data_IF_376222862087
#
_entry.id   IF_376222862087
#
_cell.length_a   1.000
_cell.length_b   1.000
_cell.length_c   1.000
_cell.angle_alpha   90.00
_cell.angle_beta   90.00
_cell.angle_gamma   90.00
#
_symmetry.space_group_name_H-M   'P 1'
#
loop_
_entity.id
_entity.type
_entity.pdbx_description
1 polymer ?
#
# COMPACT_ATOMS: atom_id res chain seq x y z
N UNK A 1 19.54 -8.17 -16.56
CA UNK A 1 17.78 -8.23 -16.17
C UNK A 1 17.46 -6.70 -15.34
N UNK A 2 16.09 -7.00 -16.18
CA UNK A 2 15.76 -5.62 -15.93
C UNK A 2 15.46 -4.95 -13.87
N UNK A 3 15.99 -3.67 -13.89
CA UNK A 3 15.53 -3.04 -12.39
C UNK A 3 14.58 -3.55 -11.95
N UNK A 4 13.36 -3.35 -12.63
CA UNK A 4 11.87 -3.73 -11.81
C UNK A 4 11.63 -4.72 -12.11
N UNK A 5 12.28 -6.12 -12.50
CA UNK A 5 11.99 -7.48 -12.12
C UNK A 5 12.61 -7.93 -11.04
N UNK A 6 14.44 -6.94 -10.47
CA UNK A 6 14.74 -7.31 -8.80
C UNK A 6 13.93 -7.15 -7.84
N UNK A 7 13.16 -5.69 -8.29
CA UNK A 7 12.45 -5.71 -6.87
C UNK A 7 11.23 -6.64 -6.93
N UNK A 8 10.79 -6.83 -7.89
CA UNK A 8 9.46 -7.73 -7.84
C UNK A 8 10.06 -9.36 -7.47
N UNK A 9 10.50 -9.45 -8.25
CA UNK A 9 11.53 -10.90 -7.29
C UNK A 9 11.78 -10.88 -5.68
N UNK A 10 12.23 -9.80 -5.14
CA UNK A 10 12.41 -9.08 -3.80
C UNK A 10 11.02 -9.65 -3.02
N UNK A 11 10.20 -9.26 -3.42
CA UNK A 11 8.62 -9.14 -3.28
C UNK A 11 8.42 -10.48 -2.89
N UNK A 12 8.40 -11.09 -4.11
CA UNK A 12 7.83 -12.79 -4.07
C UNK A 12 8.98 -13.77 -3.10
N UNK A 13 10.45 -13.50 -3.08
CA UNK A 13 11.39 -14.24 -2.19
C UNK A 13 10.84 -14.08 -0.79
N UNK A 14 10.44 -12.97 -0.16
CA UNK A 14 9.90 -12.56 1.01
C UNK A 14 8.71 -13.18 1.71
N UNK A 15 7.55 -13.09 0.84
CA UNK A 15 6.45 -14.14 0.32
C UNK A 15 6.70 -15.16 0.67
N UNK A 16 7.77 -16.12 0.04
CA UNK A 16 7.82 -17.31 -0.20
C UNK A 16 8.32 -17.84 1.22
N UNK A 17 9.26 -17.23 1.55
CA UNK A 17 10.05 -17.69 2.60
C UNK A 17 9.22 -17.54 3.80
N UNK A 18 8.07 -17.04 3.97
CA UNK A 18 6.74 -16.77 5.32
C UNK A 18 5.97 -17.45 4.58
N UNK A 19 5.96 -18.22 3.41
CA UNK A 19 4.84 -19.21 3.53
C UNK A 19 4.86 -20.36 4.45
N UNK A 20 5.61 -21.12 5.61
CA UNK A 20 5.25 -21.65 6.23
C UNK A 20 5.87 -21.64 7.67
N UNK A 21 5.34 -20.53 8.30
CA UNK A 21 5.20 -19.73 9.58
C UNK A 21 3.90 -20.06 10.47
N UNK A 22 3.72 -20.05 11.62
CA UNK A 22 2.33 -20.94 12.26
C UNK A 22 1.28 -20.19 12.60
N UNK A 23 0.06 -21.12 13.09
CA UNK A 23 -1.07 -21.24 13.10
C UNK A 23 -1.36 -19.72 14.20
N UNK A 24 -0.81 -19.16 14.34
CA UNK A 24 -0.80 -18.12 15.40
C UNK A 24 -2.01 -17.16 15.05
N UNK A 25 -2.10 -16.93 14.06
CA UNK A 25 -2.80 -15.51 13.19
C UNK A 25 -4.53 -15.91 12.93
N UNK A 26 -4.47 -17.34 13.20
CA UNK A 26 -6.35 -17.38 13.20
C UNK A 26 -7.23 -17.22 14.05
N UNK A 27 -6.85 -16.66 15.10
CA UNK A 27 -7.94 -16.13 15.96
C UNK A 27 -7.62 -14.43 16.40
N UNK A 28 -6.96 -13.92 15.60
CA UNK A 28 -7.31 -12.29 15.37
C UNK A 28 -8.33 -12.14 14.25
N UNK A 29 -8.12 -12.60 13.50
CA UNK A 29 -8.64 -12.81 12.12
C UNK A 29 -10.47 -13.63 11.56
N UNK A 30 -10.77 -14.67 13.19
CA UNK A 30 -12.01 -15.18 12.40
C UNK A 30 -13.02 -14.84 13.27
N UNK A 31 -13.14 -13.89 14.15
CA UNK A 31 -14.21 -13.29 15.22
C UNK A 31 -14.86 -11.90 14.63
N UNK A 32 -14.46 -11.15 13.83
CA UNK A 32 -15.61 -10.23 13.14
C UNK A 32 -15.00 -10.61 11.12
N UNK A 33 -16.54 -10.92 10.84
CA UNK A 33 -16.77 -11.35 9.71
C UNK A 33 -17.04 -10.21 9.05
N UNK A 34 -15.50 -9.14 8.18
CA UNK A 34 -16.39 -8.11 7.00
C UNK A 34 -15.66 -6.84 7.59
N UNK A 35 -14.71 -6.74 8.38
CA UNK A 35 -13.71 -5.73 8.79
C UNK A 35 -12.22 -5.41 7.34
N UNK A 36 -12.43 -4.32 6.64
CA UNK A 36 -10.99 -4.21 5.85
C UNK A 36 -10.04 -3.46 7.45
N UNK A 37 -8.99 -4.12 7.82
CA UNK A 37 -7.97 -3.78 8.65
C UNK A 37 -6.94 -3.25 7.74
N UNK A 38 -6.10 -1.81 8.16
CA UNK A 38 -5.34 -1.48 7.78
C UNK A 38 -4.28 -1.80 8.70
N UNK A 39 -3.09 -2.69 8.07
CA UNK A 39 -2.42 -3.01 8.87
C UNK A 39 -0.78 -2.18 7.91
N UNK A 40 0.22 -2.25 9.36
CA UNK A 40 1.29 -1.49 8.73
C UNK A 40 2.17 -2.98 9.42
N UNK A 41 3.30 -3.13 8.03
CA UNK A 41 4.10 -4.33 8.06
C UNK A 41 5.91 -3.01 8.51
N UNK A 42 6.62 -3.67 9.39
CA UNK A 42 7.93 -3.23 9.06
C UNK A 42 8.67 -4.56 9.28
N UNK A 43 9.24 -4.58 8.15
CA UNK A 43 10.44 -5.47 7.45
C UNK A 43 9.89 -6.81 6.81
N UNK A 44 8.91 -7.37 7.78
CA UNK A 44 8.21 -8.81 6.92
C UNK A 44 6.99 -8.40 6.48
N UNK A 45 6.90 -9.27 5.34
CA UNK A 45 5.25 -9.44 4.50
C UNK A 45 4.48 -10.26 5.81
N UNK A 46 3.41 -10.62 5.25
CA UNK A 46 2.68 -11.10 6.17
C UNK A 46 2.99 -12.65 5.88
N UNK A 47 2.67 -13.77 6.75
CA UNK A 47 2.86 -15.08 6.78
C UNK A 47 1.55 -16.02 5.66
N UNK A 48 2.61 -17.09 5.28
CA UNK A 48 0.98 -17.85 4.54
C UNK A 48 0.65 -17.43 3.56
N UNK A 49 1.26 -16.40 2.42
CA UNK A 49 0.44 -16.07 1.47
C UNK A 49 0.69 -17.33 0.17
N UNK A 50 -0.49 -17.35 -0.81
CA UNK A 50 -0.46 -17.82 -1.68
C UNK A 50 -0.11 -17.04 -2.80
N UNK A 51 1.33 -17.89 -3.31
CA UNK A 51 2.25 -17.16 -4.41
C UNK A 51 0.76 -17.28 -5.51
N UNK A 52 0.45 -18.26 -5.62
CA UNK A 52 -0.37 -18.57 -7.08
C UNK A 52 -1.68 -17.22 -7.59
N UNK A 53 -1.55 -16.88 -6.40
CA UNK A 53 -2.71 -15.42 -6.03
C UNK A 53 -1.90 -14.24 -6.01
N UNK A 54 -0.57 -13.99 -6.63
CA UNK A 54 0.30 -13.04 -6.04
C UNK A 54 0.50 -12.01 -7.59
N UNK A 55 -0.52 -11.16 -7.31
CA UNK A 55 -0.83 -9.87 -8.94
C UNK A 55 0.25 -8.57 -8.12
N UNK A 56 0.82 -8.17 -9.20
CA UNK A 56 1.59 -6.82 -9.26
C UNK A 56 0.55 -6.40 -9.58
N UNK A 57 0.11 -4.95 -9.18
CA UNK A 57 -1.02 -4.15 -9.52
C UNK A 57 -0.46 -2.80 -10.35
N UNK A 58 0.66 -2.51 -9.53
CA UNK A 58 0.92 -1.28 -9.82
C UNK A 58 2.11 -0.43 -9.01
N UNK A 59 3.38 -0.12 -9.37
CA UNK A 59 4.79 0.33 -9.41
C UNK A 59 5.06 2.06 -9.86
N UNK A 60 5.49 2.26 -8.96
CA UNK A 60 6.48 3.61 -8.93
C UNK A 60 7.40 3.37 -8.34
N UNK A 61 8.72 4.24 -9.40
CA UNK A 61 9.82 4.05 -8.82
C UNK A 61 10.32 5.64 -8.52
N UNK A 62 11.66 6.15 -8.11
CA UNK A 62 12.39 6.67 -7.83
C UNK A 62 14.06 6.30 -7.51
N UNK A 63 14.79 7.30 -8.02
CA UNK A 63 16.17 6.79 -7.49
C UNK A 63 16.08 6.24 -6.13
N UNK A 64 16.80 5.16 -5.93
CA UNK A 64 16.69 4.20 -4.70
C UNK A 64 15.68 3.53 -4.41
N UNK A 65 14.37 3.80 -4.75
CA UNK A 65 13.22 3.30 -4.38
C UNK A 65 12.54 3.02 -4.90
N UNK A 66 11.13 1.82 -5.03
CA UNK A 66 10.57 2.00 -5.51
C UNK A 66 9.16 1.15 -4.41
N UNK A 67 8.31 1.91 -5.12
CA UNK A 67 6.74 0.92 -4.30
C UNK A 67 5.69 0.42 -4.92
N UNK A 68 5.27 -0.77 -4.92
CA UNK A 68 4.65 -1.68 -5.78
C UNK A 68 3.40 -1.99 -4.71
N UNK A 69 1.94 -1.80 -5.49
CA UNK A 69 0.85 -2.33 -4.86
C UNK A 69 0.60 -3.86 -5.28
N UNK A 70 0.60 -4.52 -4.35
CA UNK A 70 0.31 -6.18 -4.89
C UNK A 70 -1.04 -6.62 -3.83
N UNK A 71 -1.65 -7.93 -5.06
CA UNK A 71 -2.52 -8.33 -4.32
C UNK A 71 -2.50 -9.96 -3.91
N UNK A 72 -2.89 -10.50 -3.15
CA UNK A 72 -2.66 -12.21 -3.02
C UNK A 72 -3.65 -12.00 -1.87
N UNK A 73 -4.19 -13.86 -1.73
CA UNK A 73 -4.72 -14.38 -1.07
C UNK A 73 -3.64 -15.00 0.22
N UNK A 74 -4.20 -15.19 1.32
CA UNK A 74 -3.33 -16.08 2.37
C UNK A 74 -4.32 -17.26 2.35
N UNK A 75 -3.20 -18.41 3.34
CA UNK A 75 -3.61 -19.56 3.52
C UNK A 75 -5.37 -19.87 4.61
N UNK A 76 -5.30 -18.48 5.02
CA UNK A 76 -6.57 -18.49 5.83
C UNK A 76 -7.87 -17.89 5.01
N UNK A 77 -7.12 -17.73 3.65
CA UNK A 77 -8.30 -16.87 2.67
C UNK A 77 -9.13 -15.75 3.06
N UNK A 78 -7.78 -14.63 3.60
CA UNK A 78 -8.15 -13.63 3.37
C UNK A 78 -6.99 -12.92 2.30
N UNK A 79 -8.09 -11.85 1.94
CA UNK A 79 -7.44 -11.03 0.62
C UNK A 79 -6.50 -9.65 1.56
N UNK A 80 -5.34 -9.67 0.59
CA UNK A 80 -4.60 -8.44 1.02
C UNK A 80 -4.34 -7.94 0.09
N UNK A 81 -4.36 -6.25 0.09
CA UNK A 81 -3.55 -5.69 -1.02
C UNK A 81 -2.74 -4.71 0.06
N UNK A 82 -1.50 -4.94 -0.38
CA UNK A 82 -0.37 -4.60 -0.03
C UNK A 82 0.50 -3.41 -0.60
N UNK A 83 1.06 -1.97 -0.65
CA UNK A 83 1.66 -1.05 -0.36
C UNK A 83 3.52 -1.44 -0.25
N UNK A 84 4.16 -2.40 -0.81
CA UNK A 84 5.29 -2.38 -0.63
C UNK A 84 6.64 -1.40 -0.90
N UNK A 85 7.42 -0.76 0.02
CA UNK A 85 8.38 -0.06 -0.87
C UNK A 85 9.78 -0.97 -0.47
N UNK A 86 10.59 -0.97 -1.59
CA UNK A 86 11.73 -1.43 -1.76
C UNK A 86 12.75 -0.42 -1.67
N UNK A 87 14.05 -0.80 -1.10
CA UNK A 87 14.87 0.06 -1.17
C UNK A 87 15.97 -0.29 -1.67
N UNK A 88 16.74 0.14 -1.74
CA UNK A 88 18.21 0.14 -2.75
C UNK A 88 19.10 0.50 -1.51
N UNK A 89 19.94 -0.88 -1.06
CA UNK A 89 21.14 -0.77 -0.06
C UNK A 89 22.05 -0.13 -0.20
N UNK A 90 23.13 0.15 0.01
CA UNK A 90 24.88 0.76 -0.41
C UNK A 90 25.07 -0.75 -0.69
N UNK A 91 24.76 -1.48 -0.37
CA UNK A 91 25.60 -2.79 -0.71
C UNK A 91 25.09 -3.00 -3.07
N UNK A 92 24.29 -2.50 -3.03
CA UNK A 92 23.74 -2.76 -4.22
C UNK A 92 22.48 -3.97 -4.29
N UNK A 93 22.23 -3.92 -2.95
CA UNK A 93 20.96 -5.02 -2.79
C UNK A 93 19.69 -4.39 -3.09
N UNK A 94 18.26 -4.61 -3.02
CA UNK A 94 16.62 -4.55 -3.09
C UNK A 94 16.70 -4.91 -1.69
N UNK A 95 15.70 -4.51 -0.89
CA UNK A 95 15.24 -5.39 0.58
C UNK A 95 13.65 -4.18 0.37
N UNK A 96 13.02 -5.43 1.01
CA UNK A 96 11.82 -4.61 1.83
C UNK A 96 12.07 -3.51 2.76
N UNK A 97 11.82 -2.47 2.66
CA UNK A 97 12.05 -1.53 4.34
C UNK A 97 10.62 -1.62 4.61
N UNK A 98 9.70 -1.37 4.36
CA UNK A 98 8.25 -1.50 4.65
C UNK A 98 7.02 -1.52 3.99
N UNK A 99 5.44 -2.11 4.79
CA UNK A 99 4.48 -2.06 3.79
C UNK A 99 3.56 -1.78 4.43
N UNK A 100 2.34 -1.32 3.69
CA UNK A 100 1.53 -0.88 4.75
C UNK A 100 0.21 -1.51 3.20
N UNK A 101 -0.92 -1.52 4.03
CA UNK A 101 -2.98 -1.68 2.87
C UNK A 101 -3.29 -2.44 3.88
N UNK A 102 -3.77 -2.76 3.46
CA UNK A 102 -5.02 -3.78 3.61
C UNK A 102 -5.93 -5.00 3.66
N UNK A 103 -6.40 -5.94 4.80
CA UNK A 103 -6.56 -7.17 4.64
C UNK A 103 -8.17 -7.42 4.95
N UNK A 104 -8.73 -8.23 4.18
CA UNK A 104 -10.18 -8.76 4.43
C UNK A 104 -10.68 -9.31 3.38
N UNK A 105 -11.94 -9.97 3.32
CA UNK A 105 -12.48 -10.67 2.49
C UNK A 105 -13.54 -10.26 1.64
N UNK A 106 -13.78 -8.89 2.53
CA UNK A 106 -15.14 -7.94 1.75
C UNK A 106 -13.99 -6.22 1.53
N UNK A 107 -12.81 -6.40 0.96
CA UNK A 107 -11.68 -5.56 1.32
C UNK A 107 -12.14 -4.47 0.16
N UNK A 108 -13.18 -4.23 -0.11
CA UNK A 108 -13.99 -2.80 -0.26
C UNK A 108 -15.65 -2.67 0.39
N UNK A 109 -15.80 -3.33 1.45
CA UNK A 109 -17.25 -2.63 1.93
C UNK A 109 -17.28 -1.57 2.82
N UNK A 110 -17.59 -0.11 2.08
CA UNK A 110 -17.38 0.77 2.55
C UNK A 110 -18.55 1.56 2.36
N UNK A 111 -19.27 2.74 3.35
CA UNK A 111 -20.04 3.41 2.92
C UNK A 111 -20.16 4.15 1.83
N UNK A 112 -21.38 4.41 0.63
CA UNK A 112 -20.93 5.60 -0.60
C UNK A 112 -20.38 6.79 -0.14
N UNK A 113 -19.78 7.33 -0.74
CA UNK A 113 -19.80 8.82 -0.93
C UNK A 113 -20.04 9.69 -2.02
N UNK A 114 -20.37 10.52 -1.09
CA UNK A 114 -21.17 11.50 -1.85
C UNK A 114 -20.57 12.61 -3.26
N UNK A 115 -19.07 12.17 -2.53
CA UNK A 115 -17.73 13.15 -3.41
C UNK A 115 -16.31 12.33 -3.85
N UNK A 116 -15.77 11.83 -5.11
CA UNK A 116 -14.65 11.31 -5.04
C UNK A 116 -13.64 11.49 -3.81
N UNK A 117 -12.89 10.62 -3.67
CA UNK A 117 -11.69 11.00 -2.57
C UNK A 117 -11.11 9.69 -3.18
N UNK A 118 -9.87 10.11 -2.30
CA UNK A 118 -9.10 9.38 -2.05
C UNK A 118 -8.24 9.40 -1.06
N UNK A 119 -8.10 7.54 -0.90
CA UNK A 119 -7.67 6.92 0.95
C UNK A 119 -6.12 6.44 1.06
N UNK A 120 -5.15 6.96 1.59
CA UNK A 120 -3.89 6.28 1.41
C UNK A 120 -3.17 5.95 2.56
N UNK A 121 -2.53 5.21 2.50
CA UNK A 121 -1.70 3.88 3.77
C UNK A 121 -0.22 4.11 3.30
N UNK A 122 0.70 4.57 4.35
CA UNK A 122 2.05 4.47 4.15
C UNK A 122 2.66 5.21 5.14
N UNK A 123 3.85 6.15 4.99
CA UNK A 123 4.79 5.97 5.90
C UNK A 123 5.05 7.91 5.62
N UNK A 124 4.61 8.95 6.68
CA UNK A 124 5.14 10.23 6.45
C UNK A 124 6.99 10.57 6.33
N UNK A 125 7.50 9.46 6.82
CA UNK A 125 9.05 9.84 7.22
C UNK A 125 9.53 9.39 6.19
N UNK A 126 11.45 9.90 6.16
CA UNK A 126 11.97 9.68 5.35
C UNK A 126 12.27 8.19 4.83
N UNK A 127 12.41 7.42 3.88
CA UNK A 127 11.72 7.60 2.71
C UNK A 127 10.13 7.90 2.58
N UNK A 128 9.54 8.98 2.09
CA UNK A 128 7.91 8.96 2.11
C UNK A 128 7.36 7.88 1.06
N UNK A 129 6.73 7.38 1.84
CA UNK A 129 5.51 6.25 0.47
C UNK A 129 4.47 5.98 0.95
N UNK A 130 3.54 5.94 -0.12
CA UNK A 130 1.86 5.89 -0.24
C UNK A 130 1.66 5.44 -1.11
N UNK A 131 0.48 4.60 -0.54
CA UNK A 131 0.22 4.09 -1.91
C UNK A 131 -1.48 3.75 -0.89
N UNK A 132 -3.08 3.91 -2.07
CA UNK A 132 -4.11 4.07 -1.98
C UNK A 132 -5.05 3.74 -2.90
N UNK A 133 -6.57 4.36 -2.33
CA UNK A 133 -7.69 4.14 -3.12
C UNK A 133 -8.21 5.20 -3.65
N UNK A 134 -8.46 5.38 -4.96
CA UNK A 134 -9.23 6.31 -5.25
C UNK A 134 -10.82 5.70 -5.36
N UNK A 135 -11.65 6.46 -4.73
CA UNK A 135 -13.25 6.32 -4.43
C UNK A 135 -14.15 7.12 -5.43
N UNK A 136 -14.78 6.81 -6.23
CA UNK A 136 -15.12 7.31 -7.33
C UNK A 136 -16.78 6.47 -7.45
N UNK A 137 -17.30 6.50 -6.44
CA UNK A 137 -18.47 6.10 -6.50
C UNK A 137 -19.52 6.61 -7.38
N UNK A 138 -19.56 8.29 -8.01
CA UNK A 138 -20.43 8.56 -9.25
C UNK A 138 -19.75 8.59 -10.17
N UNK A 139 -18.90 7.80 -10.10
CA UNK A 139 -18.33 7.43 -11.72
C UNK A 139 -17.73 8.95 -12.38
N UNK A 140 -17.30 10.06 -12.09
CA UNK A 140 -17.36 11.29 -12.29
C UNK A 140 -15.49 11.40 -13.36
N UNK A 141 -14.91 9.87 -13.42
CA UNK A 141 -13.48 9.76 -14.22
C UNK A 141 -12.54 9.91 -13.67
N UNK A 142 -12.15 10.14 -12.36
CA UNK A 142 -11.10 10.38 -12.00
C UNK A 142 -9.93 9.55 -12.29
N UNK A 143 -9.30 10.34 -12.98
CA UNK A 143 -7.59 10.22 -13.83
C UNK A 143 -6.34 10.06 -13.18
N UNK A 144 -6.55 11.36 -12.45
CA UNK A 144 -5.34 12.26 -11.76
C UNK A 144 -5.16 12.68 -10.38
N UNK A 145 -4.38 12.17 -9.69
CA UNK A 145 -4.36 12.36 -8.50
C UNK A 145 -2.94 13.23 -8.15
N UNK A 146 -3.10 14.34 -7.43
CA UNK A 146 -2.16 15.23 -6.60
C UNK A 146 -2.11 15.51 -5.62
N UNK A 147 -1.33 14.70 -4.68
CA UNK A 147 -0.67 15.59 -3.43
C UNK A 147 0.07 17.06 -3.75
N UNK A 148 -0.39 17.97 -2.60
CA UNK A 148 0.41 19.25 -2.34
C UNK A 148 0.62 19.24 -1.26
N UNK A 149 2.09 19.73 -0.72
CA UNK A 149 2.24 20.83 0.22
C UNK A 149 3.06 21.75 0.01
N UNK A 150 3.51 23.15 0.69
CA UNK A 150 3.72 24.11 0.49
C UNK A 150 5.37 24.00 -0.35
N UNK A 151 5.66 22.85 0.26
CA UNK A 151 7.20 22.69 -0.57
C UNK A 151 6.94 21.33 -1.93
N UNK A 152 6.09 20.49 -1.58
CA UNK A 152 6.22 19.54 -2.20
C UNK A 152 5.04 19.36 -3.70
N UNK A 153 5.38 18.49 -4.29
CA UNK A 153 4.18 18.61 -5.10
C UNK A 153 4.38 17.15 -5.81
N UNK A 154 3.60 15.98 -5.60
CA UNK A 154 3.84 14.51 -5.98
C UNK A 154 2.44 14.29 -6.73
N UNK A 155 2.69 13.67 -7.80
CA UNK A 155 1.06 13.12 -8.51
C UNK A 155 1.39 11.72 -9.37
N UNK A 156 0.17 11.12 -9.33
CA UNK A 156 -0.06 9.63 -9.99
C UNK A 156 -0.94 9.43 -10.64
N UNK A 157 -0.85 8.77 -11.81
CA UNK A 157 -2.49 8.87 -12.70
C UNK A 157 -2.91 7.16 -11.85
N UNK A 158 -4.14 7.44 -12.13
CA UNK A 158 -5.49 6.40 -11.14
C UNK A 158 -5.26 5.02 -12.21
N UNK A 159 -5.17 3.82 -11.43
CA UNK A 159 -4.89 2.84 -12.44
C UNK A 159 -5.47 1.84 -11.83
N UNK A 160 -7.01 1.06 -12.16
CA UNK A 160 -7.67 0.32 -11.84
C UNK A 160 -7.83 0.79 -9.83
N UNK A 161 -8.53 2.09 -9.94
CA UNK A 161 -8.67 2.95 -8.93
C UNK A 161 -7.26 2.93 -7.76
N UNK A 162 -6.01 2.37 -8.23
CA UNK A 162 -4.81 2.71 -7.57
C UNK A 162 -4.06 4.35 -7.96
N UNK A 163 -3.29 4.47 -6.61
CA UNK A 163 -2.26 5.16 -6.61
C UNK A 163 -1.15 4.98 -5.53
N UNK A 164 -0.07 5.37 -6.47
CA UNK A 164 0.97 5.08 -5.36
C UNK A 164 2.05 6.68 -5.43
N UNK A 165 2.86 6.79 -4.49
CA UNK A 165 3.75 7.70 -4.49
C UNK A 165 4.77 7.47 -3.42
N UNK A 166 6.09 8.20 -4.09
CA UNK A 166 7.51 7.75 -3.12
C UNK A 166 8.33 9.12 -3.84
N UNK A 167 8.65 9.45 -2.25
CA UNK A 167 9.67 10.14 -2.25
C UNK A 167 11.17 10.27 -1.45
N UNK A 168 12.01 10.34 -1.86
CA UNK A 168 13.67 10.57 -0.62
C UNK A 168 13.42 11.10 0.44
N UNK A 169 12.69 12.25 0.22
CA UNK A 169 12.75 13.42 1.73
C UNK A 169 11.03 12.46 2.19
N UNK A 170 10.77 13.22 3.69
CA UNK A 170 9.77 13.25 4.28
C UNK A 170 8.61 14.28 3.63
N UNK A 171 7.50 14.02 4.21
CA UNK A 171 6.65 14.69 3.56
C UNK A 171 5.75 14.98 4.97
N UNK A 172 5.34 16.66 4.90
CA UNK A 172 4.58 17.03 6.42
C UNK A 172 3.40 16.89 5.91
N UNK A 173 2.55 16.40 6.74
CA UNK A 173 1.22 16.18 6.76
C UNK A 173 0.53 17.51 7.70
N UNK A 174 -1.06 17.27 7.62
CA UNK A 174 -1.91 17.27 6.66
C UNK A 174 -1.11 17.52 5.03
N UNK A 175 -1.93 16.28 3.85
CA UNK A 175 -1.40 17.07 3.04
C UNK A 175 -2.77 17.28 2.24
N UNK A 176 -3.00 17.90 0.69
CA UNK A 176 -4.15 18.11 0.03
C UNK A 176 -4.08 17.86 -1.20
N UNK A 177 -4.66 16.64 -1.07
CA UNK A 177 -5.15 15.73 -2.00
C UNK A 177 -6.07 17.01 -3.20
N UNK A 178 -5.81 16.65 -4.75
CA UNK A 178 -6.73 17.42 -5.86
C UNK A 178 -6.54 16.31 -6.93
N UNK A 179 -7.74 15.84 -6.91
CA UNK A 179 -8.40 14.66 -7.70
C UNK A 179 -9.01 15.50 -9.32
N UNK A 180 -8.25 15.27 -10.58
CA UNK A 180 -8.52 15.21 -11.70
C UNK A 180 -9.01 14.71 -12.80
N UNK A 181 -10.03 14.66 -13.50
CA UNK A 181 -10.69 13.78 -14.25
C UNK A 181 -9.79 13.80 -15.69
N UNK A 182 -10.21 13.02 -16.86
CA UNK A 182 -10.09 12.83 -17.77
C UNK A 182 -9.46 14.08 -19.22
N UNK A 183 -10.11 15.07 -18.83
CA UNK A 183 -10.32 16.79 -19.73
C UNK A 183 -9.35 17.26 -18.60
N UNK A 184 -8.42 17.02 -17.44
CA UNK A 184 -7.90 17.50 -16.99
C UNK A 184 -8.14 18.83 -15.68
N UNK A 185 -9.82 18.27 -15.80
CA UNK A 185 -10.37 19.61 -14.97
C UNK A 185 -10.55 18.90 -13.44
N UNK A 186 -10.56 20.00 -12.08
CA UNK A 186 -10.27 19.63 -11.19
C UNK A 186 -11.82 19.19 -10.50
N UNK A 187 -11.97 18.20 -9.91
CA UNK A 187 -12.85 17.67 -9.50
C UNK A 187 -13.36 17.52 -8.26
N UNK A 188 -12.17 17.61 -7.29
CA UNK A 188 -12.47 17.51 -5.93
C UNK A 188 -10.93 18.20 -5.01
N UNK A 189 -10.94 18.54 -4.10
CA UNK A 189 -9.77 19.10 -3.57
C UNK A 189 -10.50 18.13 -1.62
N UNK A 190 -9.65 17.55 -1.21
CA UNK A 190 -9.40 17.91 0.25
C UNK A 190 -8.76 17.28 0.82
N UNK A 191 -8.13 17.54 2.32
CA UNK A 191 -7.15 17.05 2.88
C UNK A 191 -7.26 15.72 3.50
N UNK A 192 -5.88 15.33 3.67
CA UNK A 192 -6.13 14.10 4.03
C UNK A 192 -4.69 13.69 4.89
N UNK A 193 -5.09 13.02 5.99
CA UNK A 193 -3.73 12.38 6.40
C UNK A 193 -3.44 11.06 6.27
N UNK A 194 -2.47 10.28 6.22
CA UNK A 194 -2.47 9.01 6.19
C UNK A 194 -3.00 8.41 7.36
N UNK A 195 -4.26 7.31 7.05
CA UNK A 195 -4.70 6.24 7.49
C UNK A 195 -4.01 6.25 9.31
N UNK A 196 -4.12 6.11 10.00
CA UNK A 196 -3.99 5.66 11.24
C UNK A 196 -3.58 3.57 11.35
N UNK A 197 -2.70 2.81 11.08
CA UNK A 197 -2.22 1.81 10.80
C UNK A 197 -2.10 1.41 12.32
N UNK A 198 -2.75 0.56 12.68
CA UNK A 198 -2.23 -0.91 13.72
C UNK A 198 -1.11 -1.12 13.32
N UNK A 199 -0.20 -1.53 13.93
CA UNK A 199 1.17 -1.95 13.90
C UNK A 199 0.73 -3.37 14.32
N UNK A 200 0.81 -4.20 13.32
CA UNK A 200 0.51 -5.84 14.10
C UNK A 200 1.94 -5.83 14.15
N UNK A 201 2.08 -5.62 15.39
CA UNK A 201 2.93 -6.08 16.24
C UNK A 201 3.56 -7.62 16.06
N UNK A 202 4.50 -8.10 15.37
CA UNK A 202 4.46 -9.31 15.86
C UNK A 202 4.40 -9.74 16.56
N UNK A 203 4.03 -10.67 18.05
CA UNK A 203 4.56 -10.66 19.21
C UNK A 203 5.60 -11.78 18.42
N UNK A 204 6.56 -11.53 18.03
CA UNK A 204 7.94 -12.32 18.46
C UNK A 204 8.11 -12.03 19.68
N UNK A 205 7.91 -12.18 21.08
CA UNK A 205 8.77 -12.80 22.34
C UNK A 205 9.09 -14.06 21.50
N UNK A 206 9.99 -13.59 20.80
CA UNK A 206 11.19 -15.00 21.35
C UNK A 206 12.21 -14.60 22.43
N UNK A 207 11.63 -14.75 23.73
CA UNK A 207 12.73 -14.96 24.89
C UNK A 207 13.84 -15.95 24.22
N UNK A 208 14.89 -15.65 23.60
CA UNK A 208 16.00 -16.51 24.05
C UNK A 208 16.97 -16.74 25.03
#
# INVERSE_FOLDING_TARGET
MSFLQDTKDVIRAELQSLASLPSEYRDALSEQSGFIRSVRLQKHLPQGANLTTLHFLKEVSVSGYCVHAIRFEDTAKVWWILFCLVLLEPTGQWTIKECSGLAGNTAMSRPPHLRPTVQLYGNPDAPFYAGGFVIDDQHVGIQRVRLQTPSEMLEDTVLDNLVLYVHSESISLPIQAKLYNAESNLVETHTITLLPMRELKSQLNIDM
#
